data_IF_731615521776
#
_entry.id   IF_731615521776
#
_cell.length_a   1.000
_cell.length_b   1.000
_cell.length_c   1.000
_cell.angle_alpha   90.00
_cell.angle_beta   90.00
_cell.angle_gamma   90.00
#
_symmetry.space_group_name_H-M   'P 1'
#
loop_
_entity.id
_entity.type
_entity.pdbx_description
1 polymer ?
#
# COMPACT_ATOMS: atom_id res chain seq x y z
N UNK A 1 -10.36 -13.13 2.64
CA UNK A 1 -9.63 -13.11 0.99
C UNK A 1 -9.11 -14.50 0.34
N UNK A 2 -9.11 -14.66 -0.60
CA UNK A 2 -8.26 -15.77 -1.41
C UNK A 2 -6.40 -15.04 -0.85
N UNK A 3 -5.99 -16.14 -0.41
CA UNK A 3 -4.12 -15.88 0.46
C UNK A 3 -3.44 -15.41 -0.88
N UNK A 4 -3.79 -15.68 -2.07
CA UNK A 4 -3.06 -15.82 -2.67
C UNK A 4 -3.05 -14.12 -3.60
N UNK A 5 -4.35 -14.20 -3.70
CA UNK A 5 -4.92 -12.19 -4.13
C UNK A 5 -4.55 -11.09 -3.06
N UNK A 6 -4.19 -11.86 -1.51
CA UNK A 6 -3.99 -11.45 -0.41
C UNK A 6 -2.44 -10.96 -0.73
N UNK A 7 -1.61 -11.51 -0.75
CA UNK A 7 0.17 -11.55 -1.10
C UNK A 7 0.44 -10.78 -2.56
N UNK A 8 -0.21 -11.02 -3.57
CA UNK A 8 -0.35 -10.17 -4.50
C UNK A 8 -0.90 -8.49 -4.11
N UNK A 9 -1.69 -8.13 -3.21
CA UNK A 9 -1.95 -7.07 -3.04
C UNK A 9 -1.16 -6.14 -2.45
N UNK A 10 -0.56 -7.10 -1.11
CA UNK A 10 0.81 -6.45 -0.61
C UNK A 10 1.81 -6.07 -0.87
N UNK A 11 2.20 -7.81 -2.25
CA UNK A 11 3.42 -6.98 -3.36
C UNK A 11 3.39 -5.72 -3.81
N UNK A 12 2.07 -5.49 -4.41
CA UNK A 12 1.62 -4.51 -5.31
C UNK A 12 1.46 -3.04 -4.45
N UNK A 13 1.42 -2.78 -3.18
CA UNK A 13 1.28 -1.86 -2.26
C UNK A 13 2.89 -1.66 -2.19
N UNK A 14 3.28 -2.63 -1.89
CA UNK A 14 4.82 -2.45 -1.45
C UNK A 14 5.75 -1.66 -3.43
N UNK A 15 5.27 -2.26 -4.30
CA UNK A 15 5.66 -2.05 -5.78
C UNK A 15 5.27 -0.73 -5.54
N UNK A 16 4.23 -0.15 -5.63
CA UNK A 16 3.60 1.19 -5.47
C UNK A 16 4.41 2.38 -4.38
N UNK A 17 4.56 1.75 -3.11
CA UNK A 17 5.50 2.30 -2.65
C UNK A 17 6.87 3.27 -2.98
N UNK A 18 7.40 2.08 -3.76
CA UNK A 18 8.95 2.50 -4.27
C UNK A 18 8.61 3.36 -5.57
N UNK A 19 7.32 2.84 -5.83
CA UNK A 19 6.91 3.93 -7.19
C UNK A 19 6.84 5.38 -7.00
N UNK A 20 6.05 5.46 -6.05
CA UNK A 20 6.32 7.17 -5.62
C UNK A 20 7.08 7.23 -4.76
N UNK A 21 8.16 6.96 -4.21
CA UNK A 21 9.01 7.41 -3.49
C UNK A 21 9.99 7.30 -4.65
N UNK A 22 9.97 7.64 -5.32
CA UNK A 22 10.99 7.46 -6.92
C UNK A 22 10.92 8.54 -7.75
N UNK A 23 9.59 8.95 -7.53
CA UNK A 23 8.49 9.98 -8.37
C UNK A 23 8.71 11.18 -7.88
N UNK A 24 9.85 12.34 -8.91
CA UNK A 24 10.30 13.47 -8.45
C UNK A 24 9.16 14.19 -8.99
N UNK A 25 8.23 14.41 -9.27
CA UNK A 25 7.26 14.73 -10.00
C UNK A 25 5.79 15.04 -9.30
N UNK A 26 5.67 13.77 -8.16
CA UNK A 26 4.86 13.87 -7.19
C UNK A 26 5.04 15.01 -5.82
N UNK A 27 3.88 15.95 -5.51
CA UNK A 27 4.14 17.22 -4.21
C UNK A 27 4.23 16.09 -3.02
N UNK A 28 4.80 16.73 -2.25
CA UNK A 28 4.92 16.03 -0.84
C UNK A 28 3.65 15.61 -0.43
N UNK A 29 2.88 16.64 -0.44
CA UNK A 29 1.55 16.40 0.65
C UNK A 29 0.70 15.26 -0.62
N UNK A 30 0.98 15.28 -1.37
CA UNK A 30 0.39 13.93 -2.46
C UNK A 30 1.18 12.54 -1.88
N UNK A 31 2.32 12.61 -1.82
CA UNK A 31 3.26 11.36 -1.86
C UNK A 31 2.73 10.82 0.43
N UNK A 32 2.61 12.14 0.87
CA UNK A 32 2.26 11.35 2.42
C UNK A 32 0.84 11.06 2.17
N UNK A 33 -0.07 11.94 1.80
CA UNK A 33 -1.58 11.27 1.65
C UNK A 33 -1.80 9.78 0.86
N UNK A 34 -0.74 9.30 -0.31
CA UNK A 34 -0.72 8.12 -0.56
C UNK A 34 -0.24 6.99 0.18
N UNK A 35 1.14 7.32 0.44
CA UNK A 35 1.45 6.72 1.70
C UNK A 35 0.76 6.05 2.81
N UNK A 36 -0.09 7.20 3.19
CA UNK A 36 -1.19 6.75 4.40
C UNK A 36 -2.28 5.87 3.99
N UNK A 37 -2.69 6.50 2.89
CA UNK A 37 -3.60 5.29 2.47
C UNK A 37 -3.21 3.90 2.16
N UNK A 38 -1.94 4.19 2.12
CA UNK A 38 -1.50 2.10 1.40
C UNK A 38 -1.11 1.90 2.91
N UNK A 39 -0.64 2.34 3.61
CA UNK A 39 -0.41 2.04 4.93
C UNK A 39 -1.62 1.59 5.76
N UNK A 40 -2.70 2.84 5.99
CA UNK A 40 -4.28 1.75 5.81
C UNK A 40 -4.70 0.84 5.30
N UNK A 41 -4.90 0.63 3.97
CA UNK A 41 -4.89 -0.73 3.18
C UNK A 41 -4.16 -1.32 3.75
N UNK A 42 -2.31 -1.64 4.31
CA UNK A 42 -2.03 -2.85 4.53
C UNK A 42 -2.37 -3.19 5.65
N UNK A 43 -3.18 -2.25 6.75
CA UNK A 43 -2.94 -2.98 8.18
C UNK A 43 -4.81 -3.45 7.99
N UNK A 44 -6.14 -3.05 7.25
CA UNK A 44 -7.10 -3.28 6.82
C UNK A 44 -6.94 -5.35 6.83
N UNK A 45 -5.70 -5.60 5.45
CA UNK A 45 -5.71 -6.86 5.04
C UNK A 45 -4.63 -7.46 5.56
N UNK A 46 -3.86 -7.24 6.90
CA UNK A 46 -3.16 -7.92 7.84
C UNK A 46 -4.67 -8.08 9.02
N UNK A 47 -4.97 -6.67 9.20
CA UNK A 47 -6.25 -7.82 10.25
C UNK A 47 -7.71 -8.39 9.71
N UNK A 48 -7.54 -8.44 8.72
CA UNK A 48 -8.47 -9.86 7.76
C UNK A 48 -8.15 -11.69 8.21
N UNK A 49 -6.97 -11.73 8.65
CA UNK A 49 -6.47 -12.86 9.42
C UNK A 49 -7.22 -13.07 11.16
N UNK A 50 -7.86 -11.83 11.31
CA UNK A 50 -8.30 -12.33 13.07
C UNK A 50 -9.77 -12.51 12.50
N UNK A 51 -10.47 -13.02 12.12
CA UNK A 51 -11.50 -13.12 12.04
C UNK A 51 -12.23 -14.84 11.49
#
# INVERSE_FOLDING_TARGET
>A
MNADLKKEMLKNIELTKEIIKNNFEISFESYVETNSKLNLLTYILMCDDNK
#
